data_IF_702201468724
#
_entry.id   IF_702201468724
#
_cell.length_a   1.000
_cell.length_b   1.000
_cell.length_c   1.000
_cell.angle_alpha   90.00
_cell.angle_beta   90.00
_cell.angle_gamma   90.00
#
_symmetry.space_group_name_H-M   'P 1'
#
loop_
_entity.id
_entity.type
_entity.pdbx_description
1 polymer ?
#
# COMPACT_ATOMS: atom_id res chain seq x y z
N UNK A 1 -30.97 17.79 7.06
CA UNK A 1 -30.42 17.52 5.73
C UNK A 1 -29.81 16.20 6.11
N UNK A 2 -29.48 14.68 5.69
CA UNK A 2 -28.44 14.02 5.89
C UNK A 2 -27.59 14.13 4.61
N UNK A 3 -26.45 14.62 4.99
CA UNK A 3 -25.53 14.36 3.38
C UNK A 3 -24.83 13.52 3.76
N UNK A 4 -24.70 12.67 2.70
CA UNK A 4 -24.09 11.44 1.96
C UNK A 4 -22.44 11.85 1.75
N UNK A 5 -21.73 11.48 2.91
CA UNK A 5 -20.29 12.18 2.75
C UNK A 5 -19.82 10.94 1.75
N UNK A 6 -20.05 10.76 0.51
CA UNK A 6 -19.17 9.81 -0.60
C UNK A 6 -17.77 9.96 -0.74
N UNK A 7 -17.57 9.36 0.12
CA UNK A 7 -15.81 9.05 0.48
C UNK A 7 -15.17 8.36 -0.80
N UNK A 8 -14.27 8.61 -1.30
CA UNK A 8 -13.18 8.19 -2.27
C UNK A 8 -13.21 6.37 -2.42
N UNK A 9 -13.76 5.59 -3.46
CA UNK A 9 -13.23 4.17 -3.20
C UNK A 9 -12.16 4.19 -4.56
N UNK A 10 -10.89 3.65 -3.62
CA UNK A 10 -10.24 3.59 -4.61
C UNK A 10 -9.65 2.35 -5.51
N UNK A 11 -9.91 2.24 -6.52
CA UNK A 11 -9.25 1.69 -7.65
C UNK A 11 -8.58 2.02 -8.52
N UNK A 12 -7.26 2.77 -8.24
CA UNK A 12 -5.96 2.43 -9.64
C UNK A 12 -5.49 1.85 -10.08
N UNK A 13 -5.55 1.12 -11.25
CA UNK A 13 -4.78 0.29 -11.44
C UNK A 13 -3.78 1.07 -13.01
N UNK A 14 -2.14 1.45 -12.24
CA UNK A 14 -1.19 1.57 -13.22
C UNK A 14 -1.05 0.48 -14.38
N UNK A 15 -1.15 0.91 -15.80
CA UNK A 15 -0.61 -0.23 -16.38
C UNK A 15 0.93 -0.26 -16.36
N UNK A 16 1.76 -1.22 -15.71
CA UNK A 16 2.66 -1.78 -16.31
C UNK A 16 2.95 -2.78 -16.91
N UNK A 17 3.67 -2.02 -17.70
CA UNK A 17 4.41 -2.79 -18.82
C UNK A 17 5.02 -3.87 -18.66
N UNK A 18 4.47 -5.20 -18.82
CA UNK A 18 5.14 -6.11 -18.72
C UNK A 18 5.25 -6.76 -20.08
N UNK A 19 6.97 -6.92 -20.18
CA UNK A 19 8.07 -7.60 -21.32
C UNK A 19 7.68 -8.90 -21.31
N UNK A 20 7.09 -9.48 -21.48
CA UNK A 20 7.80 -11.41 -21.96
C UNK A 20 6.66 -12.20 -20.77
N UNK A 21 5.80 -12.88 -21.40
CA UNK A 21 5.15 -14.22 -20.86
C UNK A 21 5.09 -14.75 -21.86
N UNK A 22 6.00 -15.72 -22.17
CA UNK A 22 6.33 -16.75 -22.93
C UNK A 22 5.98 -17.89 -22.30
N UNK A 23 4.46 -18.50 -22.60
CA UNK A 23 3.50 -19.72 -21.88
C UNK A 23 4.21 -20.78 -21.93
N UNK A 24 4.50 -21.41 -20.51
CA UNK A 24 5.28 -22.54 -19.76
C UNK A 24 4.01 -22.87 -18.58
N UNK A 25 3.31 -24.37 -19.15
CA UNK A 25 2.59 -25.08 -19.05
C UNK A 25 1.96 -25.34 -17.29
N UNK A 26 1.26 -25.44 -17.21
CA UNK A 26 0.90 -25.63 -15.54
C UNK A 26 0.76 -27.13 -15.51
N UNK A 27 2.01 -28.01 -14.00
CA UNK A 27 1.95 -28.61 -13.76
C UNK A 27 1.61 -28.69 -12.33
N UNK A 28 0.29 -29.35 -11.63
CA UNK A 28 -0.03 -29.95 -10.39
C UNK A 28 0.01 -29.02 -9.43
N UNK A 29 -0.55 -28.39 -8.71
CA UNK A 29 -0.36 -28.39 -7.20
C UNK A 29 -0.65 -29.30 -6.13
N UNK A 30 0.76 -29.46 -5.64
CA UNK A 30 0.91 -30.11 -4.57
C UNK A 30 0.83 -28.78 -3.64
N UNK A 31 -0.45 -29.35 -2.54
CA UNK A 31 -0.31 -28.70 -1.14
C UNK A 31 0.86 -28.75 -0.32
N UNK A 32 1.03 -27.42 -0.25
CA UNK A 32 2.42 -27.20 1.11
C UNK A 32 1.44 -26.91 2.09
N UNK A 33 1.09 -27.74 2.96
CA UNK A 33 0.72 -27.47 4.24
C UNK A 33 1.61 -26.59 5.14
N UNK A 34 1.11 -25.78 5.79
CA UNK A 34 1.96 -24.35 6.64
C UNK A 34 2.15 -25.73 7.97
N UNK A 35 3.55 -25.45 8.47
CA UNK A 35 3.93 -26.43 10.02
C UNK A 35 3.44 -25.40 10.82
N UNK A 36 2.88 -26.49 11.67
CA UNK A 36 2.60 -25.46 13.23
C UNK A 36 3.80 -25.25 13.97
N UNK A 37 3.66 -24.06 14.08
CA UNK A 37 5.09 -23.73 14.85
C UNK A 37 4.42 -23.75 16.68
N UNK A 38 5.27 -24.89 17.03
CA UNK A 38 5.25 -25.28 18.22
C UNK A 38 6.39 -24.78 19.49
N UNK A 39 5.98 -23.94 20.02
CA UNK A 39 7.32 -22.89 20.86
C UNK A 39 7.75 -24.19 22.02
N UNK A 40 9.13 -24.00 21.65
CA UNK A 40 10.41 -24.81 22.82
C UNK A 40 11.19 -23.21 23.25
N UNK A 41 11.29 -23.30 24.88
CA UNK A 41 12.38 -21.77 25.21
C UNK A 41 13.27 -22.17 25.08
N UNK A 42 14.59 -21.63 25.02
CA UNK A 42 15.63 -21.68 24.99
C UNK A 42 16.45 -20.60 25.16
N UNK A 43 17.04 -20.31 26.24
CA UNK A 43 17.18 -18.52 26.33
C UNK A 43 19.15 -18.56 26.07
N UNK A 44 19.04 -17.16 26.04
CA UNK A 44 20.55 -16.39 26.30
C UNK A 44 20.52 -15.57 24.69
N UNK A 45 20.56 -14.47 24.32
CA UNK A 45 20.24 -13.69 23.04
C UNK A 45 19.35 -13.55 22.32
N UNK A 46 18.99 -12.67 22.31
CA UNK A 46 17.53 -12.56 21.63
C UNK A 46 17.70 -12.49 20.04
N UNK A 47 18.65 -13.70 19.21
CA UNK A 47 18.78 -13.71 18.19
C UNK A 47 16.93 -13.12 17.38
N UNK A 48 17.20 -11.83 16.91
CA UNK A 48 16.06 -11.73 15.97
C UNK A 48 15.51 -12.54 14.96
N UNK A 49 14.52 -13.55 14.84
CA UNK A 49 14.22 -14.58 14.41
C UNK A 49 14.72 -14.22 12.67
N UNK A 50 15.18 -14.73 11.96
CA UNK A 50 15.77 -14.87 10.48
C UNK A 50 14.25 -14.30 9.78
N UNK A 51 14.62 -13.07 8.58
CA UNK A 51 13.13 -13.23 8.01
C UNK A 51 12.53 -14.15 7.00
N UNK A 52 11.68 -14.55 6.67
CA UNK A 52 11.24 -15.79 5.72
C UNK A 52 12.27 -15.49 4.55
N UNK A 53 12.37 -14.45 3.72
CA UNK A 53 12.92 -14.20 2.42
C UNK A 53 14.24 -14.48 2.75
N UNK A 54 15.17 -14.15 3.39
CA UNK A 54 16.62 -14.61 3.77
C UNK A 54 17.02 -15.94 4.28
N UNK A 55 15.80 -16.78 4.57
CA UNK A 55 15.75 -18.16 4.81
C UNK A 55 15.49 -18.75 3.02
N UNK A 56 15.17 -18.18 2.35
CA UNK A 56 14.32 -18.52 1.28
C UNK A 56 15.14 -18.65 -0.07
N UNK A 57 16.16 -17.52 0.44
CA UNK A 57 17.33 -17.15 -0.35
C UNK A 57 18.28 -17.91 -0.24
N UNK A 58 18.36 -18.43 0.77
CA UNK A 58 19.51 -19.25 0.92
C UNK A 58 19.21 -20.92 0.82
N UNK A 59 17.54 -21.14 0.66
CA UNK A 59 17.55 -22.54 0.22
C UNK A 59 17.68 -22.48 -1.16
N UNK A 60 17.86 -21.15 -1.83
CA UNK A 60 18.40 -21.12 -3.57
C UNK A 60 16.81 -20.68 -4.27
N UNK A 61 15.87 -19.93 -3.54
CA UNK A 61 14.46 -19.95 -4.44
C UNK A 61 14.80 -18.39 -5.22
N UNK A 62 14.51 -18.50 -6.46
CA UNK A 62 13.89 -17.19 -6.96
C UNK A 62 12.74 -16.74 -7.56
N UNK A 63 12.25 -15.50 -8.15
CA UNK A 63 11.49 -14.89 -8.44
C UNK A 63 10.89 -15.89 -9.66
N UNK A 64 9.77 -16.21 -9.93
CA UNK A 64 9.17 -17.18 -11.25
C UNK A 64 7.97 -16.05 -11.56
N UNK A 65 7.32 -16.13 -11.26
CA UNK A 65 6.06 -15.05 -11.73
C UNK A 65 6.17 -14.11 -10.38
N UNK A 66 5.36 -12.81 -11.67
CA UNK A 66 4.83 -11.04 -11.25
C UNK A 66 4.05 -11.02 -10.05
N UNK A 67 4.72 -10.16 -9.40
CA UNK A 67 3.47 -9.97 -7.93
C UNK A 67 3.02 -8.73 -7.97
N UNK A 68 1.66 -8.98 -7.80
CA UNK A 68 0.51 -7.73 -7.75
C UNK A 68 0.14 -7.20 -6.33
N UNK A 69 0.60 -6.14 -6.02
CA UNK A 69 0.14 -5.97 -4.78
C UNK A 69 -1.13 -4.72 -5.00
N UNK A 70 -2.76 -5.06 -4.71
CA UNK A 70 -3.82 -4.18 -5.27
C UNK A 70 -4.11 -4.16 -3.86
N UNK A 71 -4.58 -2.36 -3.38
CA UNK A 71 -4.43 -1.89 -2.19
C UNK A 71 -6.04 -1.86 -2.18
N UNK A 72 -6.64 -2.30 -1.04
CA UNK A 72 -7.90 -1.82 -0.52
C UNK A 72 -8.25 -0.22 -0.38
N UNK A 73 -9.63 -0.22 0.28
CA UNK A 73 -10.25 1.55 0.58
C UNK A 73 -9.41 2.20 1.44
N UNK A 74 -8.65 1.64 2.39
CA UNK A 74 -7.69 2.71 3.26
C UNK A 74 -6.04 2.45 3.27
N UNK A 75 -5.65 1.51 2.11
CA UNK A 75 -4.38 1.15 2.59
C UNK A 75 -3.20 1.41 1.42
N UNK A 76 -3.92 2.48 0.80
CA UNK A 76 -3.24 3.01 -0.73
C UNK A 76 -2.80 4.88 -0.16
N UNK A 77 -1.61 5.40 -0.47
CA UNK A 77 -1.35 6.29 0.10
C UNK A 77 -1.65 7.64 -0.64
N UNK A 78 -2.25 8.60 -0.72
CA UNK A 78 -2.79 9.87 -1.66
C UNK A 78 -2.45 10.68 -1.13
N UNK A 79 -1.76 11.75 -2.51
CA UNK A 79 -0.87 12.65 -2.67
C UNK A 79 -1.80 14.07 -3.60
N UNK A 80 -1.74 15.26 -2.62
CA UNK A 80 -2.34 16.18 -3.17
C UNK A 80 -1.40 17.12 -4.17
N UNK A 81 -1.85 17.28 -5.04
CA UNK A 81 -1.43 17.62 -6.13
C UNK A 81 -2.23 19.24 -6.81
N UNK A 82 -3.27 19.23 -6.45
CA UNK A 82 -4.04 20.86 -6.06
C UNK A 82 -4.68 21.03 -5.19
N UNK A 83 -5.21 22.35 -4.48
CA UNK A 83 -5.60 21.76 -3.26
C UNK A 83 -5.65 23.68 -3.32
N UNK A 84 -7.17 24.00 -2.33
CA UNK A 84 -7.45 25.55 -1.63
C UNK A 84 -6.51 25.82 -0.73
N UNK A 85 -6.80 27.40 -0.72
CA UNK A 85 -5.22 27.44 -0.14
C UNK A 85 -4.99 27.67 1.43
N UNK A 86 -6.14 26.87 1.93
CA UNK A 86 -5.82 26.10 2.97
C UNK A 86 -4.73 24.76 3.58
N UNK A 87 -4.35 24.07 2.14
CA UNK A 87 -3.64 23.29 1.96
C UNK A 87 -2.28 23.26 0.74
N UNK A 88 -2.44 24.44 0.51
CA UNK A 88 -1.40 25.32 -0.54
C UNK A 88 0.12 24.42 0.14
N UNK A 89 0.27 24.62 1.11
CA UNK A 89 1.85 24.05 1.95
C UNK A 89 1.59 22.61 1.82
N UNK A 90 0.86 21.91 1.26
CA UNK A 90 0.72 20.26 1.24
C UNK A 90 0.64 20.24 -0.35
N UNK A 91 1.17 20.39 -1.23
CA UNK A 91 1.45 20.34 -2.75
C UNK A 91 2.45 19.12 -2.73
N UNK A 92 2.46 18.02 -3.65
CA UNK A 92 3.02 16.74 -3.59
C UNK A 92 3.61 16.43 -2.44
N UNK A 93 2.45 16.47 -1.37
CA UNK A 93 2.74 15.39 -0.25
C UNK A 93 2.28 14.71 -0.09
N UNK A 94 2.31 13.54 1.17
CA UNK A 94 1.05 12.74 1.45
C UNK A 94 0.33 13.34 2.59
N UNK A 95 -1.37 13.47 1.67
CA UNK A 95 -2.42 13.67 2.21
C UNK A 95 -2.93 12.53 3.14
N UNK A 96 -3.22 11.57 2.41
CA UNK A 96 -3.73 10.52 2.86
C UNK A 96 -2.57 9.44 2.79
N UNK A 97 -2.29 8.63 4.55
CA UNK A 97 -1.18 7.46 4.57
C UNK A 97 -0.17 8.43 4.89
N UNK A 98 -0.24 9.33 5.95
CA UNK A 98 1.25 9.82 6.13
C UNK A 98 1.34 10.70 7.06
N UNK A 99 1.44 11.92 7.81
CA UNK A 99 1.32 12.46 9.22
C UNK A 99 0.04 13.08 9.26
N UNK A 100 -0.78 12.42 10.52
CA UNK A 100 -2.05 12.88 10.73
C UNK A 100 -2.07 14.08 11.02
N UNK A 101 -1.47 14.78 11.12
CA UNK A 101 -1.32 16.22 11.86
C UNK A 101 -2.46 17.19 11.38
N UNK A 102 -2.03 16.80 9.83
CA UNK A 102 -3.06 17.62 9.12
C UNK A 102 -4.33 17.39 9.55
N UNK A 103 -4.94 16.62 9.49
CA UNK A 103 -6.34 15.76 9.64
C UNK A 103 -6.79 16.88 11.02
N UNK A 104 -5.80 16.79 11.97
CA UNK A 104 -6.45 16.97 13.09
C UNK A 104 -6.45 18.80 13.33
N UNK A 105 -5.00 19.78 12.14
CA UNK A 105 -5.18 21.14 12.12
C UNK A 105 -6.32 21.60 11.82
N UNK A 106 -6.32 20.85 10.97
CA UNK A 106 -7.65 21.84 9.54
C UNK A 106 -8.37 20.49 9.30
N UNK A 107 -9.68 20.20 9.73
CA UNK A 107 -10.04 19.01 9.57
C UNK A 107 -11.20 19.46 8.81
N UNK A 108 -11.75 20.57 8.87
CA UNK A 108 -13.03 20.78 7.39
C UNK A 108 -12.44 20.93 5.92
N UNK A 109 -11.09 21.49 6.22
CA UNK A 109 -10.41 21.43 4.74
C UNK A 109 -10.11 20.10 4.34
N UNK A 110 -9.40 19.23 5.56
CA UNK A 110 -9.46 18.00 4.95
C UNK A 110 -10.41 16.67 4.50
N UNK A 111 -12.17 16.94 5.04
CA UNK A 111 -12.70 16.61 4.70
C UNK A 111 -12.98 16.90 3.37
N UNK A 112 -13.18 18.59 3.06
CA UNK A 112 -13.50 19.09 1.39
C UNK A 112 -12.64 17.96 0.58
N UNK A 113 -11.49 18.21 0.46
CA UNK A 113 -10.20 17.36 -0.07
C UNK A 113 -10.59 15.95 -0.02
N UNK A 114 -11.01 15.73 0.64
CA UNK A 114 -11.21 13.95 0.03
C UNK A 114 -12.49 13.77 -0.01
N UNK A 115 -13.79 14.70 -0.20
CA UNK A 115 -15.11 14.62 -0.51
C UNK A 115 -14.74 14.83 -2.10
N UNK A 116 -15.83 13.57 -2.50
CA UNK A 116 -16.24 13.68 -3.95
C UNK A 116 -17.07 15.05 -4.32
N UNK A 117 -17.34 15.30 -5.76
CA UNK A 117 -18.24 16.26 -5.99
C UNK A 117 -19.38 14.94 -6.43
N UNK A 118 -20.64 15.77 -6.41
CA UNK A 118 -21.65 15.06 -6.22
C UNK A 118 -22.60 14.50 -7.11
N UNK A 119 -22.27 15.22 -8.57
CA UNK A 119 -22.40 14.88 -9.42
C UNK A 119 -21.58 13.90 -10.16
N UNK A 120 -20.59 14.85 -10.56
CA UNK A 120 -19.60 13.75 -11.36
C UNK A 120 -19.04 12.17 -10.59
N UNK A 121 -18.79 12.60 -8.81
CA UNK A 121 -18.15 11.87 -8.51
C UNK A 121 -16.68 11.50 -8.54
N UNK A 122 -15.94 12.75 -9.22
CA UNK A 122 -14.71 12.81 -9.02
C UNK A 122 -13.92 13.99 -8.10
N UNK A 123 -13.17 14.25 -7.99
CA UNK A 123 -12.58 15.55 -7.30
C UNK A 123 -13.11 16.47 -7.61
N UNK A 124 -13.60 17.32 -6.45
CA UNK A 124 -14.12 19.26 -6.75
C UNK A 124 -12.95 19.93 -7.81
N UNK A 125 -13.57 21.03 -8.04
CA UNK A 125 -13.06 22.02 -8.88
C UNK A 125 -12.29 22.69 -7.86
N UNK A 126 -10.74 22.78 -8.77
CA UNK A 126 -9.86 23.40 -7.59
C UNK A 126 -9.35 22.49 -6.57
N UNK A 127 -9.34 20.93 -6.92
CA UNK A 127 -9.03 20.31 -5.85
C UNK A 127 -8.51 18.78 -6.57
N UNK A 128 -7.16 18.50 -6.66
CA UNK A 128 -6.80 16.82 -7.39
C UNK A 128 -6.02 16.06 -6.26
N UNK A 129 -6.62 15.52 -6.16
CA UNK A 129 -5.64 14.07 -5.07
C UNK A 129 -5.54 12.98 -6.12
N UNK A 130 -4.29 12.89 -5.78
CA UNK A 130 -3.84 11.27 -6.92
C UNK A 130 -3.27 10.10 -5.74
N UNK A 131 -3.18 9.49 -6.57
CA UNK A 131 -2.83 7.84 -6.02
C UNK A 131 -1.36 8.19 -6.09
N UNK A 132 -0.41 7.90 -4.69
CA UNK A 132 0.81 7.49 -4.47
C UNK A 132 1.53 6.70 -5.55
N UNK A 133 2.74 7.15 -6.34
CA UNK A 133 3.29 6.54 -7.08
C UNK A 133 4.17 5.22 -6.82
N UNK A 134 3.71 3.70 -7.46
CA UNK A 134 4.53 2.45 -6.95
C UNK A 134 4.78 1.92 -5.61
N UNK A 135 5.43 1.11 -5.29
CA UNK A 135 5.50 0.39 -3.45
C UNK A 135 5.16 1.40 -2.70
N UNK A 136 5.78 2.36 -3.09
CA UNK A 136 5.86 3.35 -1.98
C UNK A 136 4.09 3.88 -1.24
N UNK A 137 3.21 3.50 -2.18
CA UNK A 137 1.42 3.73 -1.84
C UNK A 137 1.45 2.85 -1.28
N UNK A 138 2.17 1.75 -0.55
CA UNK A 138 1.53 0.56 -0.21
C UNK A 138 2.21 -0.33 1.00
N UNK A 139 3.60 0.17 1.18
CA UNK A 139 4.98 -0.07 2.03
C UNK A 139 4.22 0.04 3.52
N UNK A 140 4.18 1.13 3.80
CA UNK A 140 3.83 2.43 5.02
C UNK A 140 2.60 3.04 5.01
N UNK A 141 1.33 2.93 5.49
CA UNK A 141 0.57 3.72 5.24
C UNK A 141 0.69 4.76 6.72
N UNK A 142 1.29 4.48 7.80
CA UNK A 142 2.02 5.94 8.72
C UNK A 142 3.07 5.34 9.12
N UNK A 143 3.79 6.04 10.18
CA UNK A 143 5.53 5.74 10.38
C UNK A 143 4.80 4.57 11.92
N UNK A 144 5.36 3.40 11.58
CA UNK A 144 5.05 2.66 12.53
C UNK A 144 3.68 1.66 12.08
N UNK A 145 3.07 1.89 10.88
CA UNK A 145 2.30 1.29 10.49
C UNK A 145 2.24 0.25 9.39
N UNK A 146 2.97 -0.97 9.11
CA UNK A 146 3.25 -1.46 8.02
C UNK A 146 1.90 -2.26 7.48
N UNK A 147 1.63 -2.14 5.99
CA UNK A 147 0.71 -2.57 5.45
C UNK A 147 0.80 -3.66 4.89
N UNK A 148 2.45 -3.79 4.08
CA UNK A 148 2.68 -4.38 2.63
C UNK A 148 4.48 -4.23 2.89
N UNK A 149 4.90 -3.81 3.83
CA UNK A 149 6.46 -3.54 3.94
C UNK A 149 7.19 -4.57 4.19
N UNK A 150 6.43 -5.59 5.51
CA UNK A 150 7.32 -6.73 5.61
C UNK A 150 7.29 -7.61 4.22
N UNK A 151 5.65 -7.74 3.86
CA UNK A 151 5.71 -8.26 2.42
C UNK A 151 6.70 -7.96 1.51
N UNK A 152 6.47 -6.88 0.71
CA UNK A 152 7.65 -6.16 -0.20
C UNK A 152 9.03 -6.82 0.42
N UNK A 153 9.30 -6.76 1.51
CA UNK A 153 11.41 -6.93 1.84
C UNK A 153 11.77 -8.23 1.73
N UNK A 154 10.15 -9.45 2.24
CA UNK A 154 10.63 -10.06 1.78
C UNK A 154 10.72 -10.83 0.77
N UNK A 155 9.99 -10.73 -0.25
CA UNK A 155 9.76 -10.76 -1.57
C UNK A 155 11.26 -10.00 -2.50
N UNK A 156 11.50 -8.84 -2.36
CA UNK A 156 12.73 -8.12 -2.78
C UNK A 156 13.71 -9.14 -2.71
N UNK A 157 13.79 -10.21 -1.46
CA UNK A 157 15.64 -10.87 -0.82
C UNK A 157 15.49 -12.15 -1.92
N UNK A 158 14.33 -12.86 -2.64
CA UNK A 158 14.67 -13.55 -3.78
C UNK A 158 14.39 -12.85 -4.99
N UNK A 159 13.82 -11.96 -5.20
CA UNK A 159 14.04 -11.21 -6.74
C UNK A 159 12.39 -10.67 -7.10
#
# INVERSE_FOLDING_TARGET
MAYILRFRKLCFLEPVKYSSCDKAKADEKKSVEAPKVENEEQGAVSAVPEPPGAKLKREGLTAFHPVVLVPVIVTGGLELWEGKPCYEDLFHRRFWGGSFTEIFKRPMCWLEHLSLDNETRLDPPGIRVQPVPGLVAVDYFAPGYFVWAILIENLARIG
#
